data_IF_259504622989
#
_entry.id   IF_259504622989
#
_cell.length_a   1.000
_cell.length_b   1.000
_cell.length_c   1.000
_cell.angle_alpha   90.00
_cell.angle_beta   90.00
_cell.angle_gamma   90.00
#
_symmetry.space_group_name_H-M   'P 1'
#
loop_
_entity.id
_entity.type
_entity.pdbx_description
1 polymer ?
#
# COMPACT_ATOMS: atom_id res chain seq x y z
N UNK A 1 19.19 -3.87 11.88
CA UNK A 1 17.89 -4.24 12.44
C UNK A 1 17.72 -5.34 12.04
N UNK A 2 16.69 -5.81 13.40
CA UNK A 2 15.92 -7.30 13.31
C UNK A 2 15.14 -7.51 11.84
N UNK A 3 14.64 -6.83 10.90
CA UNK A 3 13.99 -7.22 9.85
C UNK A 3 15.22 -7.97 8.61
N UNK A 4 16.71 -7.57 8.57
CA UNK A 4 17.60 -8.57 7.94
C UNK A 4 17.65 -9.72 7.76
N UNK A 5 16.88 -10.24 9.08
CA UNK A 5 16.92 -11.55 9.88
C UNK A 5 16.41 -12.82 9.01
N UNK A 6 15.19 -11.51 8.53
CA UNK A 6 13.86 -12.54 8.16
C UNK A 6 13.61 -12.41 6.48
N UNK A 7 13.86 -13.64 5.70
CA UNK A 7 13.96 -13.78 4.66
C UNK A 7 12.57 -14.05 3.78
N UNK A 8 11.96 -15.33 4.34
CA UNK A 8 10.42 -15.72 4.43
C UNK A 8 9.01 -15.04 4.75
N UNK A 9 8.40 -15.12 3.89
CA UNK A 9 6.41 -14.54 4.79
C UNK A 9 6.19 -15.46 5.62
N UNK A 10 6.97 -16.67 5.73
CA UNK A 10 6.57 -17.96 6.62
C UNK A 10 7.34 -17.23 8.03
N UNK A 11 8.62 -16.72 8.37
CA UNK A 11 9.25 -16.15 9.43
C UNK A 11 8.23 -15.03 10.17
N UNK A 12 7.51 -14.36 9.05
CA UNK A 12 6.72 -13.49 10.24
C UNK A 12 5.73 -13.55 11.12
N UNK A 13 5.55 -13.04 12.17
CA UNK A 13 4.70 -12.96 13.22
C UNK A 13 3.33 -12.48 12.73
N UNK A 14 3.19 -11.67 12.24
CA UNK A 14 1.99 -11.58 11.92
C UNK A 14 2.19 -11.76 10.06
N UNK A 15 0.89 -11.95 9.65
CA UNK A 15 0.67 -12.26 8.04
C UNK A 15 0.70 -11.15 7.08
N UNK A 16 1.42 -11.31 6.07
CA UNK A 16 1.64 -10.09 5.44
C UNK A 16 1.35 -10.61 3.71
N UNK A 17 1.00 -9.85 2.95
CA UNK A 17 0.82 -9.88 1.57
C UNK A 17 1.32 -8.50 0.78
N UNK A 18 1.96 -8.66 -0.10
CA UNK A 18 2.24 -7.34 -1.11
C UNK A 18 2.35 -7.91 -2.41
N UNK A 19 1.56 -6.87 -3.10
CA UNK A 19 1.21 -6.88 -4.64
C UNK A 19 2.01 -6.35 -5.71
N UNK A 20 2.28 -7.12 -6.61
CA UNK A 20 3.23 -6.20 -7.79
C UNK A 20 2.58 -5.95 -9.28
N UNK A 21 2.77 -5.66 -10.06
CA UNK A 21 2.22 -5.83 -11.51
C UNK A 21 3.07 -6.48 -12.25
N UNK A 22 2.43 -7.68 -12.69
CA UNK A 22 3.32 -8.12 -14.04
C UNK A 22 3.01 -7.46 -15.74
N UNK A 23 4.15 -6.73 -15.78
CA UNK A 23 4.53 -6.44 -16.89
C UNK A 23 4.16 -6.85 -18.35
N UNK A 24 4.28 -8.01 -18.22
CA UNK A 24 3.74 -8.50 -19.63
C UNK A 24 2.66 -9.01 -19.90
N UNK A 25 1.58 -9.19 -18.66
CA UNK A 25 0.31 -8.90 -19.46
C UNK A 25 -1.04 -8.34 -18.28
N UNK A 26 -0.30 -7.51 -18.15
CA UNK A 26 -0.77 -6.36 -16.99
C UNK A 26 -1.98 -6.35 -16.19
N UNK A 27 -0.74 -7.43 -15.09
CA UNK A 27 -2.35 -8.56 -14.09
C UNK A 27 -1.20 -8.46 -12.57
N UNK A 28 -1.93 -8.08 -11.83
CA UNK A 28 -1.80 -8.10 -10.28
C UNK A 28 -1.25 -9.19 -9.89
N UNK A 29 -0.15 -8.95 -9.07
CA UNK A 29 0.25 -10.11 -8.89
C UNK A 29 0.32 -10.81 -7.31
N UNK A 30 -0.26 -10.75 -6.15
CA UNK A 30 -0.28 -11.22 -5.27
C UNK A 30 1.29 -11.76 -4.52
N UNK A 31 1.52 -11.37 -3.50
CA UNK A 31 2.92 -12.27 -2.96
C UNK A 31 2.48 -12.75 -1.63
N UNK A 32 2.42 -13.48 -0.72
CA UNK A 32 1.78 -14.25 0.13
C UNK A 32 2.91 -15.34 1.18
N UNK A 33 4.12 -15.84 -0.04
CA UNK A 33 5.13 -16.88 0.07
C UNK A 33 6.29 -16.44 -0.61
N UNK A 34 7.22 -17.60 -0.07
CA UNK A 34 8.60 -17.28 -0.83
C UNK A 34 9.59 -16.48 -0.24
N UNK A 35 10.79 -15.84 -0.68
CA UNK A 35 11.53 -14.77 -0.26
C UNK A 35 10.70 -12.87 0.12
N UNK A 36 10.65 -12.96 1.41
CA UNK A 36 10.28 -11.43 1.32
C UNK A 36 10.65 -10.66 1.15
N UNK A 37 11.92 -10.40 0.91
CA UNK A 37 12.80 -9.48 0.74
C UNK A 37 12.94 -9.21 -1.22
N UNK A 38 12.54 -9.81 -1.75
CA UNK A 38 12.93 -10.28 -3.22
C UNK A 38 11.22 -9.68 -3.82
N UNK A 39 10.74 -10.28 -2.60
CA UNK A 39 8.69 -9.52 -3.09
C UNK A 39 8.54 -8.15 -2.82
N UNK A 40 9.17 -7.50 -1.70
CA UNK A 40 9.19 -5.62 -1.19
C UNK A 40 9.78 -5.61 -2.53
N UNK A 41 11.12 -6.10 -2.80
CA UNK A 41 11.30 -5.32 -3.76
C UNK A 41 11.09 -4.89 -5.35
N UNK A 42 10.15 -5.98 -5.75
CA UNK A 42 9.25 -6.07 -6.86
C UNK A 42 7.99 -5.22 -6.76
N UNK A 43 7.40 -5.32 -5.14
CA UNK A 43 6.05 -4.53 -5.58
C UNK A 43 6.51 -2.91 -5.47
N UNK A 44 7.81 -2.64 -5.10
CA UNK A 44 8.20 -1.65 -4.86
C UNK A 44 8.80 -0.62 -6.05
N UNK A 45 9.13 -1.84 -7.42
CA UNK A 45 9.80 -1.27 -8.49
C UNK A 45 9.58 -0.23 -9.09
N UNK A 46 9.16 1.06 -8.97
CA UNK A 46 8.51 2.08 -9.80
C UNK A 46 9.06 2.11 -11.09
N UNK A 47 8.38 2.03 -12.04
CA UNK A 47 9.13 2.47 -13.52
C UNK A 47 9.76 4.03 -13.46
N UNK A 48 11.08 3.54 -14.38
CA UNK A 48 11.98 4.20 -14.30
C UNK A 48 13.07 4.83 -13.47
N UNK A 49 12.31 3.99 -12.02
CA UNK A 49 13.34 4.41 -11.04
C UNK A 49 13.78 3.41 -10.58
N UNK A 50 13.39 1.80 -10.82
CA UNK A 50 14.04 0.60 -10.48
C UNK A 50 14.00 -0.36 -11.86
N UNK A 51 14.32 -1.38 -11.61
CA UNK A 51 14.81 -2.25 -13.10
C UNK A 51 13.33 -3.07 -12.10
N UNK A 52 12.40 -3.94 -13.01
CA UNK A 52 11.82 -5.45 -12.73
C UNK A 52 12.55 -6.28 -12.34
N UNK A 53 11.57 -7.04 -11.52
CA UNK A 53 11.86 -8.23 -10.37
C UNK A 53 11.81 -9.55 -11.08
N UNK A 54 12.50 -10.55 -11.63
CA UNK A 54 12.37 -11.68 -11.60
C UNK A 54 11.24 -12.18 -10.81
N UNK A 55 10.00 -13.12 -10.62
CA UNK A 55 9.93 -13.92 -9.96
C UNK A 55 9.04 -14.93 -10.24
N UNK A 56 9.16 -16.38 -9.94
CA UNK A 56 8.23 -17.42 -10.72
C UNK A 56 8.15 -17.07 -11.85
N UNK A 57 9.54 -16.96 -12.91
CA UNK A 57 9.35 -16.65 -14.50
C UNK A 57 8.39 -15.58 -14.72
N UNK A 58 8.20 -14.73 -13.65
CA UNK A 58 7.15 -13.64 -14.13
C UNK A 58 7.95 -12.01 -14.00
N UNK A 59 8.14 -11.24 -15.16
CA UNK A 59 8.80 -9.50 -14.78
C UNK A 59 7.94 -8.90 -14.13
N UNK A 60 8.10 -8.43 -12.93
CA UNK A 60 7.29 -8.02 -11.94
C UNK A 60 7.82 -6.38 -11.58
N UNK A 61 6.98 -5.42 -11.76
CA UNK A 61 7.03 -4.11 -11.07
C UNK A 61 6.09 -3.56 -10.53
N UNK A 62 6.50 -2.28 -9.98
CA UNK A 62 5.50 -1.81 -8.43
C UNK A 62 3.73 -1.80 -8.50
N UNK A 63 3.20 -2.35 -7.72
CA UNK A 63 1.80 -2.98 -7.56
C UNK A 63 1.64 -1.54 -7.91
N UNK A 64 1.21 -0.65 -7.47
CA UNK A 64 0.37 0.34 -7.52
C UNK A 64 0.03 0.67 -8.78
N UNK A 65 0.41 0.33 -9.92
CA UNK A 65 -0.13 0.24 -11.66
C UNK A 65 -1.13 -0.76 -11.73
N UNK A 66 -1.39 -1.92 -10.73
CA UNK A 66 -2.49 -2.14 -11.29
C UNK A 66 -3.56 -2.67 -9.61
N UNK A 67 -2.91 -2.26 -8.36
CA UNK A 67 -3.79 -2.46 -7.01
C UNK A 67 -3.18 -1.89 -5.87
N UNK A 68 -2.82 -0.39 -6.31
CA UNK A 68 -2.36 0.48 -5.02
C UNK A 68 -2.80 0.40 -3.76
N UNK A 69 -3.97 -0.17 -3.70
CA UNK A 69 -4.85 -0.25 -2.43
C UNK A 69 -5.27 -1.49 -1.90
N UNK A 70 -4.71 -2.41 -1.74
CA UNK A 70 -5.15 -3.77 -1.86
C UNK A 70 -6.26 -4.44 -0.82
N UNK A 71 -7.35 -3.03 -0.61
CA UNK A 71 -8.32 -4.05 0.72
C UNK A 71 -8.66 -5.47 -0.06
N UNK A 72 -9.29 -5.42 -1.27
CA UNK A 72 -10.17 -6.96 -1.45
C UNK A 72 -9.38 -8.00 -1.05
N UNK A 73 -7.67 -7.44 -1.47
CA UNK A 73 -6.98 -8.80 -1.24
C UNK A 73 -6.71 -9.49 0.31
N UNK A 74 -7.13 -8.29 1.34
CA UNK A 74 -7.01 -8.19 2.84
C UNK A 74 -8.23 -9.01 2.81
N UNK A 75 -9.61 -8.71 2.42
CA UNK A 75 -10.48 -8.76 2.58
C UNK A 75 -10.94 -10.29 2.41
N UNK A 76 -10.20 -10.92 0.83
CA UNK A 76 -10.46 -12.34 0.60
C UNK A 76 -9.37 -13.34 1.76
N UNK A 77 -8.98 -13.00 2.43
CA UNK A 77 -7.90 -13.32 3.34
C UNK A 77 -9.06 -13.52 4.87
N UNK A 78 -10.25 -13.67 4.41
CA UNK A 78 -11.35 -13.92 5.75
C UNK A 78 -10.88 -12.67 7.09
N UNK A 79 -10.46 -11.73 6.79
CA UNK A 79 -10.35 -10.50 7.99
C UNK A 79 -11.68 -9.92 8.17
N UNK A 80 -12.04 -9.96 9.25
CA UNK A 80 -13.33 -9.40 9.77
C UNK A 80 -13.42 -7.81 9.24
N UNK A 81 -12.49 -6.58 9.69
CA UNK A 81 -12.29 -5.25 9.95
C UNK A 81 -11.03 -4.90 9.05
N UNK A 82 -11.08 -4.04 8.57
CA UNK A 82 -10.31 -3.81 7.22
C UNK A 82 -9.64 -2.39 8.03
N UNK A 83 -8.48 -1.51 8.20
CA UNK A 83 -8.18 -0.59 8.32
C UNK A 83 -7.12 0.25 7.47
N UNK A 84 -7.83 0.75 6.26
CA UNK A 84 -7.09 1.42 5.09
C UNK A 84 -6.43 2.56 5.63
N UNK A 85 -5.21 3.06 5.20
CA UNK A 85 -4.41 3.69 5.43
C UNK A 85 -3.83 4.11 3.96
N UNK A 86 -4.88 5.41 3.36
CA UNK A 86 -4.18 5.59 1.92
C UNK A 86 -2.82 7.08 1.67
N UNK A 87 -2.37 6.53 1.19
CA UNK A 87 -1.03 7.90 1.31
C UNK A 87 -0.89 8.28 -0.51
N UNK A 88 -1.84 7.98 -1.20
CA UNK A 88 -1.69 8.23 -2.49
C UNK A 88 -2.20 9.91 -2.34
N UNK A 89 -1.43 10.45 -3.51
CA UNK A 89 -1.49 11.85 -3.59
C UNK A 89 -3.51 11.78 -4.76
N UNK A 90 -3.39 13.36 -4.47
CA UNK A 90 -4.66 14.14 -5.65
C UNK A 90 -3.51 14.12 -6.52
N UNK A 91 -4.83 13.61 -8.16
CA UNK A 91 -3.88 13.88 -9.60
C UNK A 91 -3.71 15.84 -9.31
N UNK A 92 -2.41 15.51 -10.23
CA UNK A 92 -2.10 16.74 -10.50
C UNK A 92 -3.18 17.70 -11.58
N UNK A 93 -2.54 19.04 -11.15
CA UNK A 93 -3.95 19.84 -11.81
C UNK A 93 -2.77 20.48 -13.56
N UNK A 94 -3.39 20.76 -14.50
CA UNK A 94 -3.04 21.53 -15.35
C UNK A 94 -1.81 21.77 -15.32
N UNK A 95 -1.48 22.63 -14.75
CA UNK A 95 -0.19 23.49 -14.66
C UNK A 95 0.36 22.81 -13.92
N UNK A 96 0.25 22.09 -13.08
CA UNK A 96 1.33 21.00 -12.44
C UNK A 96 2.39 20.04 -13.18
N UNK A 97 1.34 19.97 -14.45
CA UNK A 97 1.85 18.53 -15.49
C UNK A 97 2.92 19.23 -16.58
N UNK A 98 4.03 19.75 -16.16
CA UNK A 98 4.91 20.53 -16.83
C UNK A 98 6.06 20.01 -16.92
N UNK A 99 6.16 18.92 -16.47
CA UNK A 99 7.44 17.72 -16.80
C UNK A 99 7.23 15.97 -17.55
N UNK A 100 8.18 15.53 -18.17
CA UNK A 100 8.00 14.12 -18.49
C UNK A 100 7.58 13.30 -17.27
N UNK A 101 7.89 13.31 -16.15
CA UNK A 101 8.39 12.90 -14.92
C UNK A 101 6.87 12.52 -14.11
N UNK A 102 6.03 13.86 -14.31
CA UNK A 102 5.26 13.98 -13.24
C UNK A 102 3.99 13.73 -14.19
N UNK A 103 3.52 13.67 -15.39
CA UNK A 103 3.07 13.28 -16.49
C UNK A 103 3.09 11.47 -16.63
N UNK A 104 3.77 10.88 -16.64
CA UNK A 104 4.22 9.62 -16.20
C UNK A 104 3.76 9.64 -14.77
N UNK A 105 3.73 9.79 -13.42
CA UNK A 105 2.86 10.12 -12.81
C UNK A 105 1.90 10.10 -12.57
N UNK A 106 1.06 10.70 -13.16
CA UNK A 106 -0.43 11.42 -13.28
C UNK A 106 -0.52 9.70 -14.11
N UNK A 107 -0.31 9.42 -15.02
CA UNK A 107 -0.28 8.28 -16.15
C UNK A 107 -0.50 6.98 -14.78
N UNK A 108 0.34 6.61 -14.04
CA UNK A 108 0.64 5.53 -13.03
C UNK A 108 -0.92 5.36 -11.79
N UNK A 109 -0.69 6.75 -11.06
CA UNK A 109 -2.50 7.14 -10.57
C UNK A 109 -3.39 6.86 -11.46
N UNK A 110 -3.60 7.07 -12.73
CA UNK A 110 -4.57 6.79 -13.40
C UNK A 110 -5.49 5.03 -13.93
N UNK A 111 -4.42 4.64 -13.83
CA UNK A 111 -3.93 3.41 -14.53
C UNK A 111 -5.19 2.10 -13.59
N UNK A 112 -5.41 2.56 -11.95
CA UNK A 112 -6.33 1.77 -10.99
C UNK A 112 -7.29 2.51 -10.33
N UNK A 113 -7.73 3.57 -11.31
CA UNK A 113 -8.65 4.48 -9.87
C UNK A 113 -9.98 3.60 -10.22
N UNK A 114 -11.01 3.08 -10.46
CA UNK A 114 -11.96 2.53 -10.30
C UNK A 114 -11.86 1.77 -9.25
N UNK A 115 -10.44 0.56 -9.42
CA UNK A 115 -10.64 -0.69 -8.42
C UNK A 115 -10.37 0.39 -6.71
N UNK A 116 -9.66 1.09 -7.27
CA UNK A 116 -9.07 1.73 -5.83
C UNK A 116 -10.23 2.76 -4.94
N UNK A 117 -11.02 3.00 -6.02
CA UNK A 117 -12.54 4.07 -5.59
C UNK A 117 -13.06 2.26 -4.88
N UNK A 118 -13.44 1.52 -5.35
CA UNK A 118 -14.23 0.69 -4.91
C UNK A 118 -13.45 0.25 -3.48
N UNK A 119 -12.07 -0.33 -3.74
CA UNK A 119 -11.16 -0.69 -2.35
C UNK A 119 -11.66 0.06 -1.24
N UNK A 120 -11.41 1.87 -1.29
CA UNK A 120 -11.82 2.76 -0.52
C UNK A 120 -13.00 2.59 0.07
N UNK A 121 -14.08 2.12 -0.49
CA UNK A 121 -15.17 1.78 -0.19
C UNK A 121 -15.22 0.93 0.86
N UNK A 122 -14.32 -0.07 0.26
CA UNK A 122 -14.68 -1.38 0.85
C UNK A 122 -13.76 -1.65 2.91
N UNK A 123 -13.44 -0.34 2.41
CA UNK A 123 -12.61 -0.02 4.16
C UNK A 123 -13.27 -0.09 4.96
N UNK A 124 -13.54 -0.27 6.05
CA UNK A 124 -14.23 -0.37 7.64
C UNK A 124 -13.29 1.12 8.34
N UNK A 125 -12.24 1.83 8.24
CA UNK A 125 -11.83 2.54 8.66
C UNK A 125 -11.33 2.77 7.79
N UNK A 126 -11.39 4.45 6.64
CA UNK A 126 -10.45 4.78 5.83
C UNK A 126 -9.67 5.88 6.77
N UNK A 127 -8.59 5.96 6.14
CA UNK A 127 -7.74 7.13 7.12
C UNK A 127 -6.47 7.93 5.55
N UNK A 128 -6.65 9.00 5.81
CA UNK A 128 -5.67 10.08 4.89
C UNK A 128 -5.40 11.08 4.84
N UNK A 129 -3.66 10.63 5.72
CA UNK A 129 -2.84 11.74 5.37
C UNK A 129 -2.88 12.56 4.61
N UNK A 130 -2.65 14.14 5.07
CA UNK A 130 -2.95 15.35 4.18
C UNK A 130 -0.89 15.00 4.07
N UNK A 131 -0.66 14.09 3.08
CA UNK A 131 0.46 14.04 2.47
C UNK A 131 1.10 14.36 1.28
N UNK A 132 0.23 14.66 0.28
CA UNK A 132 -0.20 15.07 -1.30
C UNK A 132 0.91 15.85 -1.55
N UNK A 133 1.57 16.67 -1.10
CA UNK A 133 2.35 17.90 -1.05
C UNK A 133 4.13 17.21 -1.52
N UNK A 134 4.12 15.83 -1.13
CA UNK A 134 5.32 15.06 -0.61
C UNK A 134 5.22 14.32 -1.97
N UNK A 135 6.46 14.63 -2.76
CA UNK A 135 6.78 13.93 -4.03
C UNK A 135 7.18 12.25 -3.27
N UNK A 136 7.17 11.33 -4.36
CA UNK A 136 7.28 9.61 -4.04
C UNK A 136 8.92 9.59 -3.48
N UNK A 137 9.99 10.50 -3.80
CA UNK A 137 11.15 10.51 -3.53
C UNK A 137 11.41 11.44 -2.86
N UNK A 138 10.86 12.12 -1.98
CA UNK A 138 10.88 13.01 -0.71
C UNK A 138 11.30 12.33 0.40
N UNK A 139 12.94 11.72 0.46
CA UNK A 139 12.95 10.92 2.02
C UNK A 139 13.85 11.98 2.85
N UNK A 140 13.53 12.96 2.48
CA UNK A 140 14.29 14.49 3.56
C UNK A 140 12.91 14.76 4.33
N UNK A 141 11.89 14.76 3.71
CA UNK A 141 10.66 15.37 5.00
C UNK A 141 9.75 14.18 5.78
N UNK A 142 10.64 13.05 5.56
CA UNK A 142 9.89 11.83 6.63
C UNK A 142 9.54 11.98 7.42
N UNK A 143 9.71 12.87 8.61
CA UNK A 143 9.90 13.45 10.32
C UNK A 143 8.47 13.84 9.76
N UNK A 144 8.08 14.91 8.84
CA UNK A 144 6.80 15.51 8.36
C UNK A 144 5.88 15.10 8.44
N UNK A 145 6.00 14.01 7.57
CA UNK A 145 5.44 12.97 6.77
C UNK A 145 4.93 11.94 7.63
N UNK A 146 5.36 11.44 8.76
CA UNK A 146 5.43 10.92 9.93
C UNK A 146 4.52 11.69 10.99
N UNK A 147 4.32 12.70 11.40
CA UNK A 147 3.79 13.51 12.30
C UNK A 147 2.46 13.77 11.87
N UNK A 148 2.41 14.14 10.35
CA UNK A 148 0.88 14.07 9.45
C UNK A 148 0.23 13.08 9.80
N UNK A 149 0.69 12.01 9.04
CA UNK A 149 0.05 10.39 9.49
C UNK A 149 -0.03 10.13 10.82
N UNK A 150 0.37 10.36 12.14
CA UNK A 150 -0.06 10.59 13.39
C UNK A 150 -1.18 11.37 13.74
N UNK A 151 -0.88 12.85 13.04
CA UNK A 151 -2.18 13.70 13.46
C UNK A 151 -3.42 13.30 12.68
N UNK A 152 -3.36 12.98 11.76
CA UNK A 152 -4.57 12.47 11.10
C UNK A 152 -5.05 10.77 12.06
N UNK A 153 -4.53 9.83 11.94
CA UNK A 153 -4.89 8.78 12.82
C UNK A 153 -5.68 9.02 14.13
N UNK A 154 -5.13 10.52 14.75
CA UNK A 154 -5.25 10.22 16.08
C UNK A 154 -7.03 10.96 16.01
N UNK A 155 -7.27 11.45 14.87
CA UNK A 155 -8.90 11.59 14.65
C UNK A 155 -9.32 10.35 14.58
N UNK A 156 -9.05 9.39 14.53
CA UNK A 156 -10.00 8.17 14.49
C UNK A 156 -10.08 7.45 16.01
N UNK A 157 -9.01 7.90 16.62
CA UNK A 157 -8.55 7.03 18.29
C UNK A 157 -9.82 6.64 18.87
N UNK A 158 -10.83 7.21 19.20
CA UNK A 158 -12.37 6.94 19.56
C UNK A 158 -13.00 6.00 19.06
N UNK A 159 -12.55 5.92 17.70
CA UNK A 159 -13.45 4.71 17.02
C UNK A 159 -12.39 3.07 17.41
N UNK A 160 -11.18 3.14 16.99
CA UNK A 160 -10.19 2.38 17.19
C UNK A 160 -9.66 2.07 18.54
N UNK A 161 -10.24 2.51 19.27
CA UNK A 161 -10.56 2.46 21.03
C UNK A 161 -11.56 1.55 21.38
N UNK A 162 -12.55 2.14 20.48
CA UNK A 162 -14.17 1.12 20.33
C UNK A 162 -14.00 0.02 19.68
N UNK A 163 -13.08 -0.27 18.46
CA UNK A 163 -12.77 -1.31 18.29
C UNK A 163 -11.89 -2.40 19.01
N UNK A 164 -10.80 -2.11 18.77
CA UNK A 164 -10.08 -2.88 20.00
C UNK A 164 -10.80 -3.66 21.24
N UNK A 165 -11.83 -2.32 22.17
CA UNK A 165 -12.64 -3.09 23.29
C UNK A 165 -13.79 -4.23 22.93
N UNK A 166 -13.95 -3.78 21.66
CA UNK A 166 -14.89 -5.25 21.49
C UNK A 166 -14.18 -6.31 20.92
N UNK A 167 -13.43 -6.46 20.48
CA UNK A 167 -11.85 -7.45 20.29
C UNK A 167 -11.83 -8.07 21.37
N UNK A 168 -11.80 -7.39 22.24
CA UNK A 168 -10.72 -8.17 23.29
C UNK A 168 -12.13 -8.43 24.22
N UNK A 169 -13.42 -8.16 24.36
CA UNK A 169 -14.47 -8.69 24.85
C UNK A 169 -15.31 -10.03 24.23
N UNK A 170 -14.69 -10.17 23.02
CA UNK A 170 -14.83 -11.42 22.27
C UNK A 170 -13.79 -12.41 22.69
N UNK A 171 -13.26 -11.82 22.82
CA UNK A 171 -11.81 -12.81 23.72
C UNK A 171 -11.94 -13.51 24.93
N UNK A 172 -12.51 -12.91 25.78
CA UNK A 172 -13.15 -13.21 27.15
C UNK A 172 -13.78 -14.29 27.27
N UNK A 173 -14.91 -13.84 26.26
CA UNK A 173 -16.08 -14.91 25.87
C UNK A 173 -15.82 -16.51 25.38
N UNK A 174 -14.54 -16.84 24.84
CA UNK A 174 -14.12 -18.12 24.30
C UNK A 174 -12.89 -18.79 25.42
#
# INVERSE_FOLDING_TARGET
SPAYKISNFSELTIPFLCVAANIENAEAYEMTKGNLQRSIRASMSIPFYFPPVEIDGRLLIDGGLRNNFPVPNVREKGVDIIIGIDVQRNFHTKDELNSMAIIMDQIIAMSDIDAYTRAKEDADIYIKPEVAKYGMMDFNSYDTIIALGEEETRKYLPQLKRLADSIRNIQDYK
#
